data_IF_233552866124
#
_entry.id   IF_233552866124
#
_cell.length_a   1.000
_cell.length_b   1.000
_cell.length_c   1.000
_cell.angle_alpha   90.00
_cell.angle_beta   90.00
_cell.angle_gamma   90.00
#
_symmetry.space_group_name_H-M   'P 1'
#
loop_
_entity.id
_entity.type
_entity.pdbx_description
1 polymer ?
#
# COMPACT_ATOMS: atom_id res chain seq x y z
N UNK A 1 18.04 -9.51 -32.30
CA UNK A 1 19.67 -9.09 -32.31
C UNK A 1 19.79 -7.12 -31.98
N UNK A 2 18.88 -6.50 -32.96
CA UNK A 2 18.87 -5.31 -32.82
C UNK A 2 18.22 -4.47 -31.63
N UNK A 3 17.20 -4.87 -31.05
CA UNK A 3 16.67 -4.52 -30.09
C UNK A 3 17.64 -4.65 -28.51
N UNK A 4 18.47 -5.16 -28.56
CA UNK A 4 19.22 -5.83 -27.37
C UNK A 4 20.32 -4.64 -27.47
N UNK A 5 20.74 -4.14 -28.41
CA UNK A 5 21.90 -3.09 -28.77
C UNK A 5 21.47 -1.87 -28.76
N UNK A 6 20.28 -1.41 -28.86
CA UNK A 6 19.71 -0.46 -28.47
C UNK A 6 19.20 0.02 -26.92
N UNK A 7 18.91 -1.07 -26.42
CA UNK A 7 18.33 -0.74 -24.59
C UNK A 7 19.64 -1.02 -23.90
N UNK A 8 20.94 -0.96 -24.70
CA UNK A 8 22.02 -0.94 -23.91
C UNK A 8 22.56 0.58 -24.18
N UNK A 9 22.17 1.74 -24.62
CA UNK A 9 22.34 2.98 -25.29
C UNK A 9 21.65 3.95 -24.63
N UNK A 10 20.31 3.31 -23.69
CA UNK A 10 19.37 4.17 -23.79
C UNK A 10 19.06 3.96 -22.12
N UNK A 11 18.74 4.80 -20.88
CA UNK A 11 18.80 4.02 -19.56
C UNK A 11 16.94 3.96 -19.90
N UNK A 12 16.56 4.07 -20.31
CA UNK A 12 14.87 4.08 -20.60
C UNK A 12 14.99 2.51 -21.57
N UNK A 13 14.14 1.28 -20.82
CA UNK A 13 13.51 0.55 -21.80
C UNK A 13 12.45 0.93 -22.79
N UNK A 14 12.73 0.64 -23.95
CA UNK A 14 11.89 0.62 -24.98
C UNK A 14 10.18 0.72 -24.46
N UNK A 15 9.29 1.50 -25.25
CA UNK A 15 7.79 1.26 -24.80
C UNK A 15 7.78 -0.49 -25.11
N UNK A 16 6.99 -0.72 -24.43
CA UNK A 16 5.80 -2.70 -25.06
C UNK A 16 6.10 -2.56 -26.56
N UNK A 17 6.72 -3.86 -27.02
CA UNK A 17 6.05 -3.97 -28.68
C UNK A 17 4.43 -3.96 -28.90
N UNK A 18 3.72 -4.00 -28.34
CA UNK A 18 2.29 -4.12 -28.66
C UNK A 18 1.77 -2.60 -28.41
N UNK A 19 2.50 -1.33 -28.22
CA UNK A 19 2.26 -0.23 -28.07
C UNK A 19 1.78 0.40 -29.49
N UNK A 20 2.46 -0.15 -30.44
CA UNK A 20 2.23 0.61 -31.83
C UNK A 20 1.16 -0.14 -32.36
N UNK A 21 0.52 -1.40 -32.36
CA UNK A 21 -0.87 -2.07 -31.77
C UNK A 21 -2.10 -1.23 -31.88
N UNK A 22 -2.10 0.25 -30.86
CA UNK A 22 -2.92 0.79 -30.74
C UNK A 22 -2.90 2.14 -31.33
N UNK A 23 -3.65 1.61 -32.95
CA UNK A 23 -4.18 2.80 -33.59
C UNK A 23 -5.64 3.14 -33.83
N UNK A 24 -6.11 4.35 -34.35
CA UNK A 24 -6.97 4.82 -34.40
C UNK A 24 -8.22 3.74 -35.08
N UNK A 25 -7.38 2.99 -36.31
CA UNK A 25 -8.84 1.89 -37.11
C UNK A 25 -8.54 0.72 -36.36
N UNK A 26 -7.63 -0.05 -34.99
CA UNK A 26 -7.40 -1.15 -35.01
C UNK A 26 -8.43 -1.01 -33.81
N UNK A 27 -8.94 0.15 -33.25
CA UNK A 27 -9.56 0.80 -31.77
C UNK A 27 -11.15 0.33 -32.43
N UNK A 28 -11.39 0.51 -33.51
CA UNK A 28 -12.81 1.00 -34.25
C UNK A 28 -13.17 -0.53 -34.28
N UNK A 29 -12.15 -1.52 -35.14
CA UNK A 29 -11.95 -3.08 -35.39
C UNK A 29 -12.87 -3.52 -34.09
N UNK A 30 -12.05 -3.40 -32.80
CA UNK A 30 -12.03 -3.94 -31.45
C UNK A 30 -13.46 -3.16 -31.04
N UNK A 31 -13.84 -2.28 -31.42
CA UNK A 31 -15.67 -1.97 -30.55
C UNK A 31 -16.68 -2.21 -31.92
N UNK A 32 -15.95 -2.67 -33.19
CA UNK A 32 -17.38 -3.66 -34.07
C UNK A 32 -17.12 -4.76 -33.57
N UNK A 33 -16.18 -5.47 -33.00
CA UNK A 33 -16.25 -6.78 -32.62
C UNK A 33 -16.60 -7.21 -31.27
N UNK A 34 -16.75 -6.13 -30.63
CA UNK A 34 -17.47 -6.13 -29.31
C UNK A 34 -19.39 -6.63 -29.22
N UNK A 35 -19.61 -5.18 -30.75
CA UNK A 35 -21.09 -4.70 -30.95
C UNK A 35 -21.26 -5.84 -31.74
N UNK A 36 -20.65 -7.34 -32.60
CA UNK A 36 -20.95 -8.13 -33.34
C UNK A 36 -20.80 -9.46 -32.71
N UNK A 37 -19.86 -9.79 -32.27
CA UNK A 37 -19.55 -11.13 -31.08
C UNK A 37 -20.29 -10.69 -29.46
N UNK A 38 -20.76 -11.95 -29.17
CA UNK A 38 -21.45 -12.01 -27.98
C UNK A 38 -20.51 -12.56 -26.84
N UNK A 39 -19.28 -13.37 -27.43
CA UNK A 39 -18.16 -13.59 -26.49
C UNK A 39 -16.62 -13.42 -27.52
N UNK A 40 -16.20 -11.96 -27.67
CA UNK A 40 -15.36 -11.96 -28.36
C UNK A 40 -13.80 -12.75 -28.00
N UNK A 41 -13.63 -13.45 -27.29
CA UNK A 41 -12.50 -14.35 -26.53
C UNK A 41 -12.53 -15.70 -27.47
N UNK A 42 -13.49 -16.19 -27.48
CA UNK A 42 -13.74 -17.15 -28.67
C UNK A 42 -14.44 -17.18 -29.75
N UNK A 43 -15.10 -16.29 -30.28
CA UNK A 43 -15.13 -15.99 -31.79
C UNK A 43 -14.51 -15.94 -32.66
N UNK A 44 -14.49 -15.88 -33.93
CA UNK A 44 -13.00 -16.28 -35.18
C UNK A 44 -13.02 -14.87 -35.52
N UNK A 45 -12.30 -14.05 -35.16
CA UNK A 45 -12.58 -12.45 -35.35
C UNK A 45 -13.04 -12.55 -36.73
N UNK A 46 -11.82 -12.96 -38.00
CA UNK A 46 -11.88 -12.96 -39.68
C UNK A 46 -13.13 -13.02 -39.67
N UNK A 47 -14.10 -14.16 -39.33
CA UNK A 47 -15.34 -14.47 -39.73
C UNK A 47 -16.23 -12.98 -39.45
N UNK A 48 -16.24 -12.94 -38.35
CA UNK A 48 -17.14 -11.80 -37.42
C UNK A 48 -16.88 -10.37 -38.29
N UNK A 49 -15.66 -10.13 -38.82
CA UNK A 49 -15.44 -8.48 -39.33
C UNK A 49 -14.86 -8.88 -40.91
N UNK A 50 -15.79 -9.97 -41.34
CA UNK A 50 -15.05 -10.47 -42.57
C UNK A 50 -15.33 -9.06 -44.24
N UNK A 51 -16.33 -8.12 -43.46
CA UNK A 51 -16.83 -7.43 -44.22
C UNK A 51 -15.43 -5.89 -43.78
N UNK A 52 -14.88 -6.04 -43.29
CA UNK A 52 -13.49 -5.23 -43.26
C UNK A 52 -12.62 -5.90 -43.48
N UNK A 53 -11.65 -4.57 -44.29
CA UNK A 53 -10.28 -4.46 -44.78
C UNK A 53 -9.06 -4.48 -43.69
N UNK A 54 -8.33 -5.10 -43.99
CA UNK A 54 -7.00 -5.14 -43.31
C UNK A 54 -7.01 -5.50 -41.81
N UNK A 55 -7.85 -6.91 -41.25
CA UNK A 55 -7.91 -6.99 -40.12
C UNK A 55 -6.67 -8.38 -39.83
N UNK A 56 -6.51 -7.79 -38.43
CA UNK A 56 -4.54 -7.98 -38.53
C UNK A 56 -4.96 -9.33 -37.51
N UNK A 57 -3.39 -10.45 -37.50
CA UNK A 57 -3.32 -11.77 -37.80
C UNK A 57 -3.88 -11.87 -35.94
N UNK A 58 -3.34 -10.89 -34.93
CA UNK A 58 -3.37 -10.92 -33.22
C UNK A 58 -4.75 -10.44 -32.89
N UNK A 59 -5.35 -11.22 -31.82
CA UNK A 59 -6.44 -11.09 -31.40
C UNK A 59 -6.59 -9.56 -30.46
N UNK A 60 -7.78 -8.68 -31.38
CA UNK A 60 -7.90 -7.69 -30.93
C UNK A 60 -8.03 -7.08 -29.69
N UNK A 61 -8.65 -8.66 -29.22
CA UNK A 61 -8.60 -8.39 -27.56
C UNK A 61 -7.53 -8.13 -27.13
N UNK A 62 -6.58 -7.51 -27.45
CA UNK A 62 -5.38 -7.63 -26.33
C UNK A 62 -5.63 -5.72 -26.12
N UNK A 63 -6.10 -5.48 -27.57
CA UNK A 63 -6.23 -3.96 -27.00
C UNK A 63 -7.05 -3.26 -25.71
N UNK A 64 -7.53 -4.60 -25.76
CA UNK A 64 -8.77 -4.42 -24.29
C UNK A 64 -8.01 -3.71 -23.03
N UNK A 65 -8.46 -3.00 -21.96
CA UNK A 65 -8.39 -2.38 -20.54
C UNK A 65 -7.79 -3.63 -19.74
N UNK A 66 -6.44 -3.89 -19.58
CA UNK A 66 -6.06 -5.10 -18.53
C UNK A 66 -7.23 -5.17 -17.59
N UNK A 67 -7.66 -6.52 -17.35
CA UNK A 67 -8.40 -6.81 -15.96
C UNK A 67 -8.18 -6.49 -14.73
N UNK A 68 -9.02 -5.41 -14.06
CA UNK A 68 -8.32 -5.20 -12.64
C UNK A 68 -9.05 -5.93 -11.64
N UNK A 69 -10.41 -6.67 -11.81
CA UNK A 69 -11.14 -7.32 -11.27
C UNK A 69 -10.34 -8.34 -10.65
N UNK A 70 -9.74 -9.41 -11.17
CA UNK A 70 -8.54 -10.40 -10.82
C UNK A 70 -7.76 -9.55 -9.81
N UNK A 71 -7.32 -8.36 -9.95
CA UNK A 71 -6.74 -8.39 -8.26
C UNK A 71 -7.26 -8.07 -7.46
N UNK A 72 -8.47 -6.83 -7.11
CA UNK A 72 -9.21 -6.93 -6.31
C UNK A 72 -10.04 -8.47 -5.34
N UNK A 73 -10.24 -9.47 -6.45
CA UNK A 73 -10.64 -10.61 -6.02
C UNK A 73 -9.83 -11.53 -5.24
N UNK A 74 -8.30 -11.04 -5.17
CA UNK A 74 -7.01 -11.60 -4.71
C UNK A 74 -7.36 -11.42 -2.52
N UNK A 75 -7.86 -12.11 -2.04
CA UNK A 75 -7.43 -11.93 -0.52
C UNK A 75 -6.33 -10.54 0.56
N UNK A 76 -5.39 -10.19 -0.53
CA UNK A 76 -4.45 -9.19 -0.01
C UNK A 76 -4.17 -8.45 -1.24
N UNK A 77 -5.39 -8.17 -2.02
CA UNK A 77 -4.82 -7.68 -3.22
C UNK A 77 -3.87 -6.44 -3.20
N UNK A 78 -2.62 -6.44 -4.16
CA UNK A 78 -1.20 -5.75 -4.03
C UNK A 78 -0.89 -5.57 -5.96
N UNK A 79 0.02 -4.87 -5.68
CA UNK A 79 0.87 -4.66 -6.80
C UNK A 79 2.36 -3.87 -6.67
N UNK A 80 2.96 -4.30 -7.11
CA UNK A 80 4.72 -4.57 -6.94
C UNK A 80 5.25 -3.04 -8.01
N UNK A 81 5.57 -2.25 -7.27
CA UNK A 81 6.92 -0.96 -7.81
C UNK A 81 7.89 -0.79 -7.65
N UNK A 82 8.63 -0.97 -8.38
CA UNK A 82 10.33 -1.09 -8.59
C UNK A 82 10.79 -1.56 -7.31
N UNK A 83 9.88 -2.99 -6.85
CA UNK A 83 10.68 -4.18 -6.01
C UNK A 83 9.87 -3.71 -4.66
N UNK A 84 9.05 -3.02 -4.57
CA UNK A 84 8.47 -2.23 -3.46
C UNK A 84 6.92 -2.71 -3.55
N UNK A 85 6.07 -3.77 -2.52
CA UNK A 85 4.63 -4.24 -2.72
C UNK A 85 3.84 -3.34 -2.08
N UNK A 86 2.79 -2.68 -2.28
CA UNK A 86 2.15 -2.03 -2.21
C UNK A 86 0.38 -2.55 -2.41
N UNK A 87 -0.02 -2.61 -1.19
CA UNK A 87 -1.47 -3.28 -1.13
C UNK A 87 -2.40 -2.04 -1.73
N UNK A 88 -3.71 -3.19 -2.28
CA UNK A 88 -4.78 -1.85 -2.72
C UNK A 88 -5.35 -1.41 -1.43
N UNK A 89 -6.27 -2.43 -0.86
CA UNK A 89 -6.23 -1.87 0.45
C UNK A 89 -5.60 -2.11 1.56
N UNK A 90 -4.77 -0.82 1.90
CA UNK A 90 -4.06 -0.35 3.02
C UNK A 90 -4.34 -0.49 4.38
N UNK A 91 -4.36 -2.00 4.59
CA UNK A 91 -4.43 -2.28 5.95
C UNK A 91 -3.53 -2.10 6.95
N UNK A 92 -3.59 -1.16 7.82
CA UNK A 92 -2.66 -0.56 9.25
C UNK A 92 -2.73 -1.95 10.24
N UNK A 93 -1.47 -2.69 10.16
CA UNK A 93 -2.39 -3.89 11.40
C UNK A 93 -1.84 -3.04 12.66
N UNK A 94 -3.20 -4.08 13.49
CA UNK A 94 -2.76 -3.69 14.77
C UNK A 94 -2.04 -3.89 15.48
N UNK A 95 -2.18 -3.65 16.54
CA UNK A 95 -1.21 -3.45 17.81
C UNK A 95 -1.00 -5.33 17.91
N UNK A 96 -2.11 -5.72 18.21
CA UNK A 96 -2.68 -6.93 18.67
C UNK A 96 -2.18 -8.35 17.74
N UNK A 97 -2.31 -7.75 16.02
CA UNK A 97 -1.64 -8.57 14.96
C UNK A 97 0.10 -8.86 15.16
N UNK A 98 0.40 -7.78 16.24
CA UNK A 98 1.82 -7.53 15.88
C UNK A 98 1.98 -8.19 17.10
N UNK A 99 1.51 -8.86 17.54
CA UNK A 99 1.89 -9.08 19.08
C UNK A 99 2.34 -8.15 20.42
N UNK A 100 1.77 -6.83 20.34
CA UNK A 100 2.35 -6.34 21.18
C UNK A 100 0.71 -5.80 21.81
N UNK A 101 1.14 -5.70 23.36
CA UNK A 101 0.04 -5.16 24.47
C UNK A 101 -0.48 -3.74 23.95
N UNK A 102 -1.54 -3.98 24.17
CA UNK A 102 -2.22 -2.68 23.78
C UNK A 102 -2.63 -2.00 25.21
N UNK A 103 -2.19 -0.64 25.20
CA UNK A 103 -2.04 0.04 26.57
C UNK A 103 -3.34 1.08 26.51
N UNK A 104 -4.09 1.11 25.50
CA UNK A 104 -5.50 2.25 25.47
C UNK A 104 -6.64 1.50 24.72
N UNK A 105 -7.68 1.85 25.00
CA UNK A 105 -9.27 1.20 25.16
C UNK A 105 -9.23 0.75 23.55
N UNK A 106 -9.86 -0.16 23.44
CA UNK A 106 -10.50 -0.79 22.15
C UNK A 106 -11.65 -0.25 21.31
N UNK A 107 -12.12 0.49 22.19
CA UNK A 107 -13.65 0.79 21.68
C UNK A 107 -13.27 2.02 21.38
N UNK A 108 -13.62 2.50 19.95
CA UNK A 108 -13.47 3.49 19.62
C UNK A 108 -14.36 4.37 19.49
N UNK A 109 -15.75 4.34 20.98
CA UNK A 109 -16.42 5.39 21.64
C UNK A 109 -15.81 5.98 22.67
N UNK A 110 -14.81 5.03 23.34
CA UNK A 110 -13.93 5.73 24.41
C UNK A 110 -12.90 6.95 24.17
N UNK A 111 -12.65 7.76 25.40
CA UNK A 111 -12.20 8.64 25.35
C UNK A 111 -10.84 7.68 25.72
N UNK A 112 -10.15 8.06 24.55
CA UNK A 112 -8.53 7.70 24.49
C UNK A 112 -7.50 8.28 25.14
N UNK A 113 -7.55 10.14 25.12
CA UNK A 113 -6.72 10.65 25.72
C UNK A 113 -6.25 10.27 27.09
N UNK A 114 -6.97 10.20 28.02
CA UNK A 114 -6.20 9.73 29.24
C UNK A 114 -5.45 8.61 29.52
N UNK A 115 -5.93 7.80 28.74
CA UNK A 115 -4.59 6.47 28.52
C UNK A 115 -3.12 6.85 27.61
N UNK A 116 -3.55 7.99 26.48
CA UNK A 116 -2.69 8.24 26.04
C UNK A 116 -1.77 9.36 26.57
N UNK A 117 -2.05 10.36 27.57
CA UNK A 117 -1.68 10.74 28.11
C UNK A 117 -0.84 10.08 29.56
N UNK A 118 -1.26 9.18 29.90
CA UNK A 118 -0.72 7.99 30.99
C UNK A 118 0.43 7.41 30.34
N UNK A 119 0.25 6.70 28.95
CA UNK A 119 1.31 6.09 28.01
C UNK A 119 2.69 7.13 28.09
N UNK A 120 2.53 8.45 27.78
CA UNK A 120 3.51 9.47 27.38
C UNK A 120 4.19 10.10 28.75
N UNK A 121 3.47 10.10 29.75
CA UNK A 121 4.02 10.17 31.43
C UNK A 121 4.85 9.06 31.39
N UNK A 122 4.38 7.89 31.05
CA UNK A 122 5.10 6.27 31.58
C UNK A 122 6.53 6.07 30.86
N UNK A 123 6.33 6.80 29.25
CA UNK A 123 7.61 7.25 28.55
C UNK A 123 8.59 8.16 29.11
N UNK A 124 8.31 9.04 29.63
CA UNK A 124 8.59 10.04 30.10
C UNK A 124 9.64 9.60 31.44
N UNK A 125 9.14 9.10 32.57
CA UNK A 125 9.71 8.65 33.89
C UNK A 125 10.61 7.50 33.39
N UNK A 126 10.25 6.90 32.47
CA UNK A 126 11.02 5.18 31.65
C UNK A 126 12.48 5.91 31.45
N UNK A 127 12.74 7.30 30.57
CA UNK A 127 13.30 7.69 29.32
C UNK A 127 14.64 8.31 30.90
N UNK A 128 13.64 9.18 32.36
CA UNK A 128 14.50 9.52 32.72
C UNK A 128 15.46 8.71 33.87
N UNK A 129 14.79 7.47 34.59
CA UNK A 129 15.13 6.13 35.07
C UNK A 129 16.29 5.27 33.89
N UNK A 130 15.87 5.14 32.77
CA UNK A 130 17.05 4.53 31.84
C UNK A 130 18.43 5.72 31.71
N UNK A 131 17.98 6.75 31.77
CA UNK A 131 19.69 7.90 31.98
C UNK A 131 19.80 7.53 33.35
N UNK A 132 19.36 7.73 34.03
CA UNK A 132 19.95 7.42 35.58
C UNK A 132 20.52 5.89 35.88
N UNK A 133 20.02 4.64 34.84
CA UNK A 133 20.67 3.29 34.96
C UNK A 133 21.82 3.23 33.94
N UNK A 134 22.22 4.49 33.22
CA UNK A 134 23.30 4.47 32.47
C UNK A 134 24.54 4.99 33.15
N UNK A 135 24.11 5.95 33.85
CA UNK A 135 25.33 6.74 34.51
C UNK A 135 25.33 5.68 35.67
N UNK A 136 25.52 4.58 36.29
CA UNK A 136 25.38 3.80 37.38
C UNK A 136 27.27 2.94 36.81
N UNK A 137 27.37 2.45 37.84
CA UNK A 137 28.81 1.80 37.44
C UNK A 137 28.73 0.35 36.82
N UNK A 138 29.43 0.05 35.73
CA UNK A 138 28.82 -1.54 35.24
C UNK A 138 29.18 -2.63 36.75
N UNK A 139 28.14 -2.92 36.70
CA UNK A 139 27.63 -4.85 37.16
C UNK A 139 29.29 -5.55 37.16
N UNK A 140 29.22 -6.31 38.38
CA UNK A 140 30.61 -6.62 38.62
C UNK A 140 30.51 -8.18 37.71
N UNK A 141 31.81 -8.56 37.21
CA UNK A 141 32.14 -9.47 36.24
C UNK A 141 31.84 -11.01 36.54
N UNK A 142 30.70 -11.26 37.16
CA UNK A 142 30.69 -12.22 37.97
C UNK A 142 28.98 -12.25 37.84
N UNK A 143 28.07 -11.45 37.43
CA UNK A 143 26.74 -11.11 37.35
C UNK A 143 25.93 -11.35 36.22
N UNK A 144 25.40 -12.57 36.19
CA UNK A 144 24.55 -13.17 34.88
C UNK A 144 23.34 -12.09 34.92
N UNK A 145 23.01 -11.33 35.62
CA UNK A 145 21.65 -10.00 35.67
C UNK A 145 21.94 -9.62 34.18
N UNK A 146 20.69 -9.59 33.34
CA UNK A 146 20.43 -8.44 32.70
C UNK A 146 20.39 -7.02 32.79
N UNK A 147 21.33 -6.18 32.40
CA UNK A 147 21.62 -4.70 32.92
C UNK A 147 19.75 -4.28 32.74
N UNK A 148 19.87 -3.48 34.10
CA UNK A 148 18.42 -2.79 33.83
C UNK A 148 18.34 -1.67 33.16
N UNK A 149 19.17 -1.00 31.76
CA UNK A 149 18.88 -0.23 31.05
C UNK A 149 18.05 -1.15 29.69
N UNK A 150 18.54 -2.52 29.85
CA UNK A 150 17.76 -3.05 29.01
C UNK A 150 16.26 -2.90 28.71
N UNK A 151 15.84 -3.65 30.01
CA UNK A 151 14.55 -3.20 30.43
C UNK A 151 13.86 -2.09 29.78
N UNK A 152 14.47 -0.81 30.44
CA UNK A 152 13.91 0.51 30.13
C UNK A 152 13.90 0.73 28.91
N UNK A 153 14.78 0.53 27.45
CA UNK A 153 15.02 0.38 26.64
C UNK A 153 13.15 -0.30 25.55
N UNK A 154 13.33 -1.68 26.14
CA UNK A 154 12.27 -2.39 26.08
C UNK A 154 10.56 -1.83 26.16
N UNK A 155 10.52 -1.48 27.56
CA UNK A 155 9.45 -0.46 27.72
C UNK A 155 9.08 0.38 27.07
N UNK A 156 10.22 1.72 26.90
CA UNK A 156 10.40 2.39 25.87
C UNK A 156 9.29 1.52 24.43
N UNK A 157 10.42 1.07 23.93
CA UNK A 157 9.73 0.10 22.87
C UNK A 157 8.08 0.29 22.66
N UNK A 158 7.94 -0.56 23.88
CA UNK A 158 6.26 -0.95 23.95
C UNK A 158 5.48 0.15 23.79
N UNK A 159 6.10 1.27 24.61
CA UNK A 159 5.22 2.50 24.54
C UNK A 159 4.72 3.05 23.49
N UNK A 160 6.02 3.20 22.87
CA UNK A 160 6.33 4.09 21.88
C UNK A 160 5.45 3.60 20.41
N UNK A 161 5.28 2.06 20.45
CA UNK A 161 4.66 1.01 19.92
C UNK A 161 3.09 1.85 20.03
N UNK A 162 2.58 1.87 20.80
CA UNK A 162 1.53 2.37 21.25
C UNK A 162 1.05 3.41 21.34
N UNK A 163 1.69 4.73 21.27
CA UNK A 163 1.56 5.78 20.75
C UNK A 163 1.03 5.75 18.95
N UNK A 164 2.44 5.28 18.43
CA UNK A 164 2.08 5.23 16.89
C UNK A 164 0.99 4.61 16.54
N UNK A 165 0.73 3.64 17.29
CA UNK A 165 -0.60 2.84 16.59
C UNK A 165 -1.72 3.61 16.86
N UNK A 166 -2.15 4.16 18.25
CA UNK A 166 -3.34 5.27 18.46
C UNK A 166 -3.06 6.31 17.41
N UNK A 167 -2.19 7.18 17.15
CA UNK A 167 -2.31 7.68 15.81
C UNK A 167 -2.56 7.47 14.60
N UNK A 168 -1.93 6.31 13.96
CA UNK A 168 -2.45 5.46 13.29
C UNK A 168 -4.22 5.41 13.29
N UNK A 169 -4.64 4.70 14.42
CA UNK A 169 -6.17 4.73 14.12
C UNK A 169 -6.97 5.98 14.08
N UNK A 170 -6.90 7.13 13.69
CA UNK A 170 -7.29 8.69 13.84
C UNK A 170 -6.72 8.72 12.17
N UNK A 171 -5.87 8.17 11.90
CA UNK A 171 -5.21 8.42 10.15
C UNK A 171 -7.17 8.66 9.70
N UNK A 172 -7.85 7.89 9.22
CA UNK A 172 -8.79 8.00 8.92
C UNK A 172 -10.03 8.80 9.14
N UNK A 173 -10.10 9.32 10.58
CA UNK A 173 -10.94 10.33 10.59
C UNK A 173 -10.27 11.85 10.33
N UNK A 174 -8.83 11.99 10.50
CA UNK A 174 -8.29 12.88 10.77
C UNK A 174 -8.73 13.31 8.84
N UNK A 175 -8.63 12.17 7.83
CA UNK A 175 -8.41 12.66 6.15
C UNK A 175 -10.09 13.00 6.01
N UNK A 176 -11.00 12.35 6.72
CA UNK A 176 -12.56 13.03 6.96
C UNK A 176 -12.91 14.58 7.16
N UNK A 177 -12.02 14.92 8.26
CA UNK A 177 -12.25 15.81 9.16
C UNK A 177 -11.23 16.64 7.53
N UNK A 178 -9.92 16.89 7.45
CA UNK A 178 -9.24 17.58 6.28
C UNK A 178 -10.47 17.58 5.08
N UNK A 179 -10.80 16.67 4.72
CA UNK A 179 -11.84 16.53 3.37
C UNK A 179 -12.99 17.86 3.81
N UNK A 180 -13.80 17.74 4.74
CA UNK A 180 -15.05 18.43 5.23
C UNK A 180 -14.61 19.90 5.40
N UNK A 181 -13.32 20.39 5.63
CA UNK A 181 -12.49 21.74 5.56
C UNK A 181 -12.46 21.82 4.15
N UNK A 182 -11.88 21.43 3.84
CA UNK A 182 -11.81 21.70 2.38
C UNK A 182 -13.15 22.17 1.04
N UNK A 183 -13.79 21.34 1.89
CA UNK A 183 -15.27 21.21 0.71
C UNK A 183 -16.25 22.55 1.42
N UNK A 184 -15.77 23.14 2.51
CA UNK A 184 -16.82 24.06 3.38
C UNK A 184 -15.99 25.35 2.95
N UNK A 185 -14.70 25.35 2.46
CA UNK A 185 -13.88 26.18 2.43
C UNK A 185 -14.23 26.49 0.89
N UNK A 186 -14.23 25.81 0.10
CA UNK A 186 -14.66 26.00 -1.60
C UNK A 186 -16.55 26.31 -1.67
N UNK A 187 -17.03 26.01 -0.62
CA UNK A 187 -18.40 26.55 -0.38
C UNK A 187 -18.47 27.82 0.07
N UNK A 188 -17.80 28.58 0.21
CA UNK A 188 -17.47 29.87 1.23
C UNK A 188 -17.39 31.22 0.42
N UNK A 189 -16.49 30.41 -1.17
CA UNK A 189 -16.07 31.44 -1.96
C UNK A 189 -17.15 31.16 -3.60
#
# INVERSE_FOLDING_TARGET
MEDQDAELRNPFPSPPSHYTRYTSHNLKLLALLHERSSDPYDDDQHQVLADQTDVPDWPLVHLEKPRIDWILDEPDAFYDVFGDRWFVKEKIPSLAELGGHQLYPLDPGEDRRPALLGILRSILVTYSTLTTSLLLPPPPPHNDSQPEWQRHVEWINVLSQNIMAAANDLRPMQACYSCQVYCSADLSA
#
